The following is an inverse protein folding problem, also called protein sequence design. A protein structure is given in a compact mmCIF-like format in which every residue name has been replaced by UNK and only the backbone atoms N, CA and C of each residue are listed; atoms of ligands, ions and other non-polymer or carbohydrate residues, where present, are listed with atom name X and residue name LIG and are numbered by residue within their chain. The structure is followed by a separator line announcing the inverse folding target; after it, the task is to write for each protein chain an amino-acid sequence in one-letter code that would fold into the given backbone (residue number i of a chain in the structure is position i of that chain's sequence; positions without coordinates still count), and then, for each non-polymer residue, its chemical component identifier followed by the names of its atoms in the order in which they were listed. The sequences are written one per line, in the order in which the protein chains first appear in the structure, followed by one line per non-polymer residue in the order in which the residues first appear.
data_IF_185177398324
#
_entry.id   IF_185177398324
#
_cell.length_a   1.000
_cell.length_b   1.000
_cell.length_c   1.000
_cell.angle_alpha   90.00
_cell.angle_beta   90.00
_cell.angle_gamma   90.00
#
_symmetry.space_group_name_H-M   'P 1'
#
loop_
_entity.id
_entity.type
_entity.pdbx_description
1 polymer ?
#
# COMPACT_ATOMS: atom_id res chain seq x y z
N UNK A 1 -4.52 2.71 -17.28
CA UNK A 1 -3.61 1.34 -16.30
C UNK A 1 -4.23 0.61 -17.85
N UNK A 2 -3.20 -0.56 -17.62
CA UNK A 2 -3.54 -1.55 -18.68
C UNK A 2 -2.87 -3.18 -18.27
N UNK A 3 -3.52 -3.99 -18.92
CA UNK A 3 -3.11 -5.81 -17.91
C UNK A 3 -2.04 -5.77 -18.68
N UNK A 4 -1.44 -5.28 -19.51
CA UNK A 4 -0.28 -6.03 -19.55
C UNK A 4 0.98 -4.88 -19.63
N UNK A 5 2.10 -5.76 -19.08
CA UNK A 5 3.14 -5.33 -18.23
C UNK A 5 3.88 -4.38 -19.59
N UNK A 6 3.96 -5.28 -20.97
CA UNK A 6 4.98 -4.77 -21.71
C UNK A 6 4.46 -3.72 -22.50
N UNK A 7 3.86 -2.95 -22.03
CA UNK A 7 2.93 -1.74 -22.99
C UNK A 7 2.95 -0.66 -21.42
N UNK A 8 2.89 -1.17 -20.33
CA UNK A 8 3.14 0.11 -19.19
C UNK A 8 4.37 1.04 -19.52
N UNK A 9 4.01 2.31 -19.64
CA UNK A 9 4.92 3.61 -19.14
C UNK A 9 5.53 3.19 -18.11
N UNK A 10 5.02 3.12 -16.86
CA UNK A 10 5.06 3.15 -15.46
C UNK A 10 4.67 2.20 -14.78
N UNK A 11 5.87 1.23 -14.44
CA UNK A 11 5.35 -0.25 -13.08
C UNK A 11 5.31 -0.11 -11.86
N UNK A 12 4.38 -0.09 -10.73
CA UNK A 12 4.22 0.23 -9.57
C UNK A 12 4.14 -1.12 -8.85
N UNK A 13 5.06 -1.63 -8.42
CA UNK A 13 5.56 -3.33 -7.67
C UNK A 13 5.00 -2.70 -6.24
N UNK A 14 3.39 -3.30 -5.81
CA UNK A 14 3.16 -3.06 -3.88
C UNK A 14 4.14 -4.60 -3.47
N UNK A 15 5.22 -4.43 -2.83
CA UNK A 15 5.65 -5.42 -2.18
C UNK A 15 5.53 -6.03 -0.90
N UNK A 16 5.56 -7.36 -0.46
CA UNK A 16 5.70 -7.74 0.59
C UNK A 16 7.20 -7.95 1.35
N UNK A 17 6.90 -7.89 2.55
CA UNK A 17 8.30 -7.49 3.13
C UNK A 17 8.34 -8.13 4.39
N UNK A 18 7.61 -8.56 4.70
CA UNK A 18 6.92 -9.41 6.00
C UNK A 18 7.80 -10.72 6.81
N UNK A 19 8.13 -11.66 5.57
CA UNK A 19 8.65 -13.12 5.40
C UNK A 19 10.08 -12.87 4.39
N UNK A 20 11.16 -14.10 4.66
CA UNK A 20 12.09 -13.83 3.84
C UNK A 20 11.89 -14.46 2.14
N UNK A 21 10.82 -15.41 2.14
CA UNK A 21 10.44 -16.00 1.01
C UNK A 21 9.65 -14.91 0.20
N UNK A 22 8.82 -14.07 0.66
CA UNK A 22 8.15 -13.12 -0.08
C UNK A 22 9.04 -11.69 -0.39
N UNK A 23 10.01 -11.67 0.59
CA UNK A 23 11.02 -10.82 0.35
C UNK A 23 11.74 -10.88 -1.02
N UNK A 24 12.17 -12.49 -1.28
CA UNK A 24 13.02 -12.89 -2.44
C UNK A 24 11.71 -13.07 -3.55
N UNK A 25 10.50 -13.32 -3.30
CA UNK A 25 9.70 -13.12 -4.55
C UNK A 25 9.65 -11.63 -4.95
N UNK A 26 9.68 -11.12 -4.03
CA UNK A 26 9.49 -9.68 -4.59
C UNK A 26 10.87 -9.18 -5.02
N UNK A 27 11.54 -9.12 -4.48
CA UNK A 27 12.99 -9.07 -5.62
C UNK A 27 13.45 -9.51 -6.59
N UNK A 28 12.71 -10.81 -6.81
CA UNK A 28 12.73 -11.66 -8.36
C UNK A 28 11.89 -10.79 -8.89
N UNK A 29 10.65 -10.55 -9.27
CA UNK A 29 9.81 -9.70 -9.36
C UNK A 29 10.14 -8.48 -10.07
N UNK A 30 10.97 -7.73 -9.27
CA UNK A 30 11.78 -6.28 -9.46
C UNK A 30 12.33 -6.73 -10.43
N UNK A 31 13.09 -7.44 -10.28
CA UNK A 31 14.09 -7.58 -11.34
C UNK A 31 13.52 -8.25 -12.56
N UNK A 32 12.54 -8.86 -12.78
CA UNK A 32 11.74 -8.76 -14.17
C UNK A 32 10.87 -8.01 -14.65
N UNK A 33 10.89 -7.01 -13.67
CA UNK A 33 10.08 -6.11 -14.52
C UNK A 33 10.88 -5.03 -14.86
N UNK A 34 12.08 -4.91 -14.31
CA UNK A 34 13.02 -4.22 -14.40
C UNK A 34 13.78 -4.33 -16.32
N UNK A 35 13.38 -5.31 -16.70
CA UNK A 35 13.81 -6.13 -17.92
C UNK A 35 12.62 -4.89 -19.14
N UNK A 36 11.66 -4.58 -18.88
CA UNK A 36 10.70 -4.10 -19.23
C UNK A 36 11.08 -2.58 -20.03
N UNK A 37 12.40 -1.71 -18.41
CA UNK A 37 12.86 -0.54 -18.77
C UNK A 37 14.20 -0.94 -19.83
N UNK A 38 14.59 -2.03 -20.00
CA UNK A 38 15.71 -2.52 -21.08
C UNK A 38 15.29 -2.65 -21.97
N UNK A 39 14.25 -3.55 -22.57
CA UNK A 39 13.79 -4.27 -23.34
C UNK A 39 11.76 -4.03 -23.81
N UNK A 40 11.00 -2.88 -22.91
CA UNK A 40 10.17 -2.59 -22.84
C UNK A 40 9.86 -1.06 -23.28
N UNK A 41 8.92 -0.73 -23.02
CA UNK A 41 8.26 1.08 -22.46
C UNK A 41 8.35 1.38 -21.57
N UNK A 42 8.59 0.60 -20.59
CA UNK A 42 8.59 1.35 -19.26
C UNK A 42 9.69 2.00 -18.61
N UNK A 43 9.19 3.34 -18.42
CA UNK A 43 10.42 4.78 -18.19
C UNK A 43 10.39 5.09 -16.75
N UNK A 44 9.87 4.07 -15.30
CA UNK A 44 9.72 4.21 -14.53
C UNK A 44 9.09 3.20 -13.67
N UNK A 45 10.30 2.64 -13.13
CA UNK A 45 9.75 1.17 -11.68
C UNK A 45 9.57 1.73 -10.29
N UNK A 46 8.38 1.90 -9.59
CA UNK A 46 8.04 2.31 -8.29
C UNK A 46 8.03 0.89 -7.62
N UNK A 47 8.65 0.71 -6.64
CA UNK A 47 8.53 -0.20 -5.52
C UNK A 47 7.63 0.72 -4.14
N UNK A 48 6.60 -0.17 -3.75
CA UNK A 48 6.13 0.37 -2.36
C UNK A 48 5.36 -0.58 -1.72
N UNK A 49 4.90 -0.59 -0.93
CA UNK A 49 4.35 -1.83 0.07
C UNK A 49 5.51 -1.88 1.23
N UNK A 50 5.28 -2.78 2.15
CA UNK A 50 6.02 -3.34 3.25
C UNK A 50 7.82 -3.48 3.10
N UNK A 51 7.96 -4.10 1.73
CA UNK A 51 9.44 -4.03 1.32
C UNK A 51 10.03 -2.98 1.43
N UNK A 52 8.89 -1.74 0.29
CA UNK A 52 9.22 -0.41 0.88
C UNK A 52 9.64 0.36 2.37
N UNK A 53 8.61 0.21 2.58
CA UNK A 53 8.73 1.06 4.08
C UNK A 53 9.91 0.18 5.33
N UNK A 54 10.48 -0.77 5.03
CA UNK A 54 10.89 -1.63 5.73
C UNK A 54 12.82 -1.21 5.59
N UNK A 55 13.10 -0.96 3.86
CA UNK A 55 14.92 -1.14 3.41
C UNK A 55 14.50 0.25 2.64
N UNK A 56 13.71 0.70 2.20
CA UNK A 56 13.63 2.39 1.82
C UNK A 56 14.94 2.17 1.06
N UNK A 57 16.13 3.09 2.07
CA UNK A 57 17.53 3.27 1.12
C UNK A 57 17.90 2.20 0.92
N UNK A 58 18.46 0.94 0.86
CA UNK A 58 18.67 -0.23 0.42
C UNK A 58 18.36 -0.78 -0.50
N UNK A 59 16.88 -0.19 -0.88
CA UNK A 59 16.52 -0.97 -1.90
C UNK A 59 17.12 -0.13 -3.35
N UNK A 60 17.55 0.92 -3.16
CA UNK A 60 18.42 1.73 -3.83
C UNK A 60 19.55 0.99 -4.60
N UNK A 61 20.21 0.95 -3.28
CA UNK A 61 21.91 0.32 -3.49
C UNK A 61 21.64 -1.19 -4.09
N UNK A 62 20.83 -1.80 -3.46
CA UNK A 62 20.61 -3.07 -3.86
C UNK A 62 20.35 -3.82 -5.60
N UNK A 63 18.95 -2.44 -5.58
CA UNK A 63 17.92 -2.48 -7.13
C UNK A 63 18.34 -1.80 -8.15
N UNK A 64 19.10 -1.22 -8.26
CA UNK A 64 19.81 0.03 -8.91
C UNK A 64 18.70 0.51 -9.94
N UNK A 65 17.84 -0.65 -10.39
CA UNK A 65 17.10 -0.10 -11.88
C UNK A 65 15.59 0.56 -10.94
N UNK A 66 15.32 0.25 -9.74
CA UNK A 66 14.33 1.08 -9.35
C UNK A 66 14.27 2.70 -9.23
N UNK A 67 13.36 3.19 -9.47
CA UNK A 67 13.37 4.60 -10.13
C UNK A 67 12.72 5.54 -8.05
N UNK A 68 11.83 4.84 -8.03
CA UNK A 68 11.33 5.58 -6.95
C UNK A 68 10.71 4.07 -5.63
N UNK A 69 11.20 4.21 -4.66
CA UNK A 69 10.35 3.95 -3.52
C UNK A 69 9.49 4.86 -2.55
N UNK A 70 8.52 4.18 -2.55
CA UNK A 70 6.64 4.55 -1.88
C UNK A 70 6.76 4.40 -0.71
N UNK A 71 6.58 4.90 0.58
CA UNK A 71 6.17 3.68 1.86
C UNK A 71 4.72 3.45 2.06
N UNK A 72 4.37 3.20 2.80
CA UNK A 72 2.79 2.34 3.22
C UNK A 72 2.24 3.29 3.33
N UNK A 73 2.30 4.40 4.09
CA UNK A 73 1.79 5.77 4.51
C UNK A 73 1.31 6.38 3.27
N UNK A 74 2.24 6.28 2.21
CA UNK A 74 2.32 7.19 1.23
C UNK A 74 1.90 7.45 -0.07
N UNK A 75 1.11 6.15 -0.38
CA UNK A 75 0.37 5.93 -1.15
C UNK A 75 -0.64 6.48 -2.14
N UNK A 76 -0.89 7.96 -1.10
CA UNK A 76 -1.89 8.80 -1.62
C UNK A 76 -1.02 10.06 -2.99
N UNK A 77 -0.17 9.69 -2.46
CA UNK A 77 1.13 10.38 -3.17
C UNK A 77 1.52 10.48 -4.47
N UNK A 78 1.24 8.70 -4.74
CA UNK A 78 2.10 8.24 -5.38
C UNK A 78 2.21 8.43 -7.22
N UNK A 79 0.54 9.22 -7.34
CA UNK A 79 0.36 10.38 -8.62
C UNK A 79 1.34 11.31 -8.76
N UNK A 80 2.18 12.08 -7.78
CA UNK A 80 3.00 13.26 -7.77
C UNK A 80 4.13 12.44 -7.91
N UNK A 81 4.72 11.29 -6.81
CA UNK A 81 5.82 10.35 -7.51
C UNK A 81 6.12 10.25 -8.91
N UNK A 82 5.29 9.76 -9.68
CA UNK A 82 5.06 9.28 -11.23
C UNK A 82 5.06 10.65 -12.21
N UNK A 83 4.11 11.78 -11.51
CA UNK A 83 4.88 13.05 -12.46
C UNK A 83 6.53 13.68 -11.94
N UNK A 84 6.85 13.07 -10.95
CA UNK A 84 8.41 13.76 -11.01
C UNK A 84 9.37 12.94 -11.56
N UNK A 85 9.04 11.54 -11.91
CA UNK A 85 9.73 10.61 -12.22
C UNK A 85 9.62 10.92 -14.00
N UNK A 86 8.64 11.08 -14.61
CA UNK A 86 8.03 11.90 -15.67
C UNK A 86 9.17 12.94 -16.36
N UNK A 87 8.88 14.05 -15.41
CA UNK A 87 10.05 14.75 -15.07
C UNK A 87 11.86 14.94 -15.13
N UNK A 88 11.98 13.64 -14.81
CA UNK A 88 13.26 13.61 -15.11
C UNK A 88 13.72 13.44 -14.00
N UNK A 89 13.25 13.34 -12.77
CA UNK A 89 13.74 13.07 -11.74
C UNK A 89 14.43 11.79 -11.25
N UNK A 90 15.60 11.59 -10.49
CA UNK A 90 15.69 9.98 -10.30
C UNK A 90 15.67 10.00 -8.57
N UNK A 91 15.39 8.39 -8.26
CA UNK A 91 15.58 7.88 -7.16
C UNK A 91 14.82 8.64 -6.44
N UNK A 92 13.77 9.12 -6.36
CA UNK A 92 12.62 9.87 -5.44
C UNK A 92 12.06 8.36 -4.28
N UNK A 93 12.74 9.26 -3.22
CA UNK A 93 11.91 8.62 -1.83
C UNK A 93 10.97 8.73 -1.50
N UNK A 94 9.45 8.84 -1.02
CA UNK A 94 8.86 9.07 -0.31
C UNK A 94 8.12 7.87 0.70
N UNK A 95 8.76 8.15 2.05
CA UNK A 95 8.99 7.43 2.90
C UNK A 95 8.72 8.05 3.90
N UNK A 96 7.27 8.35 4.86
CA UNK A 96 6.93 9.13 5.68
C UNK A 96 6.39 8.48 7.26
N UNK A 97 6.46 9.40 8.31
CA UNK A 97 6.16 8.68 9.46
C UNK A 97 5.24 7.75 8.78
N UNK A 98 4.94 6.19 9.22
CA UNK A 98 4.08 5.26 8.95
C UNK A 98 2.44 5.58 10.29
N UNK A 99 2.32 5.97 11.28
CA UNK A 99 1.70 6.69 12.36
C UNK A 99 0.63 8.05 12.10
N UNK A 100 0.97 8.44 10.53
CA UNK A 100 0.23 9.44 10.28
C UNK A 100 -1.30 9.54 10.19
N UNK A 101 -2.45 10.42 10.10
CA UNK A 101 -3.98 9.78 10.39
C UNK A 101 -4.47 9.69 9.12
N UNK A 102 -4.74 8.89 8.63
CA UNK A 102 -5.27 8.47 6.97
C UNK A 102 -6.18 9.20 7.01
N UNK A 103 -6.20 10.16 5.76
CA UNK A 103 -6.86 11.24 5.13
C UNK A 103 -8.36 10.60 4.63
N UNK A 104 -9.41 10.39 5.59
CA UNK A 104 -10.35 9.75 5.50
C UNK A 104 -11.08 10.64 4.82
N UNK A 105 -11.04 11.82 4.18
CA UNK A 105 -11.56 12.56 3.05
C UNK A 105 -11.26 12.15 1.81
N UNK A 106 -10.13 11.61 1.64
CA UNK A 106 -10.12 11.12 -0.01
C UNK A 106 -10.84 9.93 -0.19
N UNK A 107 -11.79 10.23 -1.26
CA UNK A 107 -12.66 9.59 -1.93
C UNK A 107 -11.43 8.98 -3.02
N UNK A 108 -10.88 8.25 -3.17
CA UNK A 108 -10.10 7.12 -3.65
C UNK A 108 -11.23 7.05 -4.80
N UNK A 109 -11.12 7.16 -6.11
CA UNK A 109 -11.49 5.96 -6.98
C UNK A 109 -11.15 4.61 -7.16
N UNK A 110 -11.41 3.70 -6.06
CA UNK A 110 -11.26 2.32 -5.72
C UNK A 110 -11.61 1.36 -7.35
N UNK A 111 -10.49 0.93 -7.68
CA UNK A 111 -10.74 -0.17 -8.60
C UNK A 111 -10.96 -1.24 -7.87
N UNK A 112 -12.25 -1.66 -8.44
CA UNK A 112 -12.67 -3.22 -7.71
C UNK A 112 -12.28 -4.48 -9.08
N UNK A 113 -11.18 -5.00 -8.57
CA UNK A 113 -10.03 -5.99 -9.67
C UNK A 113 -10.26 -7.60 -8.99
N UNK A 114 -11.93 -7.67 -8.41
CA UNK A 114 -11.91 -9.05 -7.73
C UNK A 114 -12.78 -9.65 -8.73
N UNK A 115 -12.93 -10.58 -9.11
CA UNK A 115 -14.12 -11.47 -9.34
C UNK A 115 -15.25 -12.17 -9.36
N UNK A 116 -16.27 -12.16 -9.53
CA UNK A 116 -17.56 -13.10 -8.54
C UNK A 116 -18.12 -12.43 -7.23
N UNK A 117 -18.23 -10.84 -7.16
CA UNK A 117 -19.24 -10.27 -6.51
C UNK A 117 -18.74 -10.17 -5.09
N UNK A 118 -17.68 -10.20 -5.07
CA UNK A 118 -16.81 -9.60 -3.50
C UNK A 118 -15.60 -9.02 -3.58
N UNK A 119 -15.41 -8.31 -2.60
CA UNK A 119 -14.30 -7.38 -2.37
C UNK A 119 -13.67 -7.63 -0.63
N UNK A 120 -12.67 -7.30 -0.89
CA UNK A 120 -12.33 -6.61 0.65
C UNK A 120 -12.02 -5.15 1.10
N UNK A 121 -12.74 -5.16 2.57
CA UNK A 121 -12.71 -3.87 2.93
C UNK A 121 -12.13 -4.16 4.38
N UNK A 122 -10.87 -2.74 4.12
CA UNK A 122 -9.93 -2.87 5.24
C UNK A 122 -10.77 -1.69 6.39
N UNK A 123 -10.42 -2.27 7.53
CA UNK A 123 -11.40 -1.81 8.92
C UNK A 123 -10.11 -1.16 9.81
N UNK A 124 -9.16 -1.23 9.76
CA UNK A 124 -7.78 -0.67 10.72
C UNK A 124 -6.48 -1.14 9.77
N UNK A 125 -5.54 -0.26 10.33
CA UNK A 125 -4.12 -0.19 10.05
C UNK A 125 -2.90 -0.61 11.25
N UNK A 126 -2.29 -1.21 10.94
CA UNK A 126 -0.86 -1.15 12.36
C UNK A 126 -1.38 -2.19 13.72
N UNK A 127 -0.74 -2.80 13.96
CA UNK A 127 -0.30 -3.47 15.38
C UNK A 127 0.02 -3.17 16.51
N UNK A 128 -0.07 -3.05 17.46
CA UNK A 128 0.38 -2.64 18.88
C UNK A 128 0.84 -4.16 19.59
N UNK A 129 0.20 -5.68 19.56
CA UNK A 129 0.34 -6.85 19.66
C UNK A 129 1.92 -6.62 20.51
N UNK A 130 3.56 -5.93 19.60
CA UNK A 130 4.53 -6.13 19.50
C UNK A 130 4.91 -8.00 19.81
N UNK A 131 4.46 -8.85 19.14
CA UNK A 131 4.96 -10.12 19.30
C UNK A 131 6.78 -10.04 18.43
N UNK A 132 6.78 -11.03 19.56
CA UNK A 132 8.55 -10.69 19.20
C UNK A 132 9.13 -11.24 18.42
N UNK A 133 8.38 -11.71 17.30
CA UNK A 133 8.54 -12.38 15.67
C UNK A 133 7.99 -10.85 14.62
N UNK A 134 7.02 -10.42 15.08
CA UNK A 134 6.58 -9.90 13.93
C UNK A 134 6.96 -8.40 13.49
N UNK A 135 7.03 -8.06 12.75
CA UNK A 135 7.77 -6.67 11.92
C UNK A 135 6.37 -5.82 11.92
N UNK A 136 5.37 -6.38 12.16
CA UNK A 136 4.06 -5.30 11.46
C UNK A 136 4.37 -3.84 12.02
N UNK A 137 4.22 -3.63 13.47
CA UNK A 137 4.46 -2.36 13.96
C UNK A 137 5.41 -1.71 13.21
N UNK A 138 6.77 -2.15 13.19
CA UNK A 138 7.35 -1.62 12.58
C UNK A 138 7.38 -0.89 10.88
N UNK A 139 6.32 -1.81 9.95
CA UNK A 139 6.05 -1.46 8.53
C UNK A 139 4.66 -0.92 8.29
N UNK A 140 3.65 -1.12 9.54
CA UNK A 140 2.57 -0.41 9.12
C UNK A 140 2.10 0.48 10.49
N UNK A 141 3.06 0.58 11.19
CA UNK A 141 2.54 1.25 12.50
C UNK A 141 1.57 1.44 13.45
N UNK A 142 1.02 1.87 14.42
CA UNK A 142 0.55 1.52 15.22
C UNK A 142 -0.73 1.21 14.99
N UNK A 143 -1.73 0.59 16.48
CA UNK A 143 -2.92 0.27 15.59
C UNK A 143 -3.90 1.63 15.54
N UNK A 144 -4.78 1.45 14.08
CA UNK A 144 -5.50 2.72 13.65
C UNK A 144 -6.78 2.26 13.20
N UNK A 145 -8.12 2.58 13.59
CA UNK A 145 -8.97 2.18 12.76
C UNK A 145 -10.08 2.84 12.24
N UNK A 146 -10.35 2.56 11.22
CA UNK A 146 -11.47 3.80 10.34
C UNK A 146 -12.56 3.63 10.96
N UNK A 147 -12.69 5.18 11.15
CA UNK A 147 -13.98 5.96 11.03
C UNK A 147 -15.09 4.97 10.79
N UNK A 148 -16.43 4.55 11.61
CA UNK A 148 -17.40 3.94 10.89
C UNK A 148 -18.29 4.49 9.89
N UNK A 149 -18.47 6.54 9.64
CA UNK A 149 -18.55 6.58 9.20
C UNK A 149 -17.77 6.06 7.07
N UNK A 150 -16.75 6.68 7.87
CA UNK A 150 -15.99 6.35 6.59
C UNK A 150 -15.84 4.50 5.87
N UNK A 151 -16.14 3.76 6.68
CA UNK A 151 -16.75 2.25 5.99
C UNK A 151 -17.84 2.30 5.63
N UNK A 152 -18.71 2.84 6.01
CA UNK A 152 -19.96 2.80 5.57
C UNK A 152 -20.11 3.17 4.33
N UNK A 153 -18.90 4.51 4.50
CA UNK A 153 -19.37 5.31 2.73
C UNK A 153 -18.60 4.26 1.70
N UNK A 154 -17.80 3.78 1.64
CA UNK A 154 -16.86 2.71 1.65
C UNK A 154 -17.71 1.26 0.88
N UNK A 155 -18.39 0.60 1.63
CA UNK A 155 -19.25 -0.01 1.33
C UNK A 155 -20.54 0.60 0.80
N UNK A 156 -20.79 1.24 0.67
CA UNK A 156 -22.24 1.63 0.18
C UNK A 156 -21.49 2.01 -1.36
N UNK A 157 -20.43 2.42 -1.76
CA UNK A 157 -19.75 2.87 -3.13
C UNK A 157 -19.29 1.04 -3.78
N UNK A 158 -19.07 0.33 -2.75
CA UNK A 158 -18.83 -1.34 -3.39
C UNK A 158 -20.31 -1.60 -4.06
N UNK A 159 -21.01 -1.53 -2.91
CA UNK A 159 -22.43 -2.33 -3.19
C UNK A 159 -23.21 -1.48 -4.24
N UNK A 160 -23.10 -0.17 -4.37
CA UNK A 160 -23.57 0.51 -6.15
C UNK A 160 -22.77 0.11 -6.83
N UNK A 161 -21.50 -0.36 -7.18
CA UNK A 161 -20.40 -1.22 -7.90
C UNK A 161 -21.06 -2.49 -8.45
N UNK A 162 -21.69 -3.10 -7.69
CA UNK A 162 -22.24 -4.44 -8.04
C UNK A 162 -21.48 -5.78 -7.03
N UNK A 163 -20.96 -5.36 -5.74
CA UNK A 163 -20.25 -5.86 -4.61
C UNK A 163 -21.37 -6.77 -3.87
N UNK A 164 -21.00 -8.10 -3.60
CA UNK A 164 -22.89 -8.69 -3.00
C UNK A 164 -22.02 -9.30 -1.64
N UNK A 165 -20.74 -9.33 -1.51
CA UNK A 165 -20.07 -10.18 0.06
C UNK A 165 -18.58 -9.20 0.19
N UNK A 166 -18.66 -8.70 1.42
CA UNK A 166 -17.44 -7.64 1.47
C UNK A 166 -17.06 -8.69 3.00
N UNK A 167 -15.27 -9.02 2.51
CA UNK A 167 -14.61 -9.33 3.55
C UNK A 167 -13.83 -8.32 4.26
N UNK A 168 -14.08 -8.02 5.71
CA UNK A 168 -13.38 -7.28 6.51
C UNK A 168 -11.96 -7.58 6.77
N UNK A 169 -11.04 -6.65 6.34
CA UNK A 169 -9.60 -7.23 6.74
C UNK A 169 -8.76 -5.98 7.60
N UNK A 170 -7.93 -6.39 8.48
CA UNK A 170 -6.61 -5.49 9.24
C UNK A 170 -5.89 -6.69 8.97
N UNK A 171 -4.23 -6.11 9.92
CA UNK A 171 -3.91 -6.66 10.85
C UNK A 171 -3.70 -7.20 11.97
N UNK A 172 -4.92 -7.05 12.41
CA UNK A 172 -5.52 -7.40 14.04
C UNK A 172 -7.11 -6.54 13.87
N UNK A 173 -8.00 -7.39 14.07
CA UNK A 173 -9.58 -7.17 13.26
C UNK A 173 -9.92 -7.04 14.64
N UNK A 174 -10.02 -7.82 15.83
CA UNK A 174 -10.71 -7.79 17.21
C UNK A 174 -10.10 -6.64 17.86
N UNK A 175 -9.28 -5.76 17.25
CA UNK A 175 -9.21 -4.45 18.43
C UNK A 175 -10.32 -3.13 17.49
N UNK A 176 -10.69 -3.81 16.47
CA UNK A 176 -11.58 -2.94 15.81
C UNK A 176 -12.61 -1.75 16.92
N UNK A 177 -12.60 -0.74 16.53
CA UNK A 177 -13.53 0.32 17.63
C UNK A 177 -12.47 0.70 19.46
N UNK A 178 -11.85 -0.12 19.56
CA UNK A 178 -11.06 0.01 21.03
C UNK A 178 -10.65 1.32 21.15
N UNK A 179 -10.48 2.20 20.17
CA UNK A 179 -9.93 3.74 19.95
C UNK A 179 -10.47 4.50 19.38
N UNK A 180 -11.92 4.38 19.42
CA UNK A 180 -12.93 5.33 18.98
C UNK A 180 -13.69 5.48 19.67
N UNK A 181 -13.87 4.98 20.71
CA UNK A 181 -14.84 5.05 22.39
C UNK A 181 -13.98 5.69 22.75
N UNK A 182 -12.79 5.70 23.27
CA UNK A 182 -11.96 6.18 24.33
C UNK A 182 -11.86 7.86 24.65
N UNK A 183 -12.33 8.55 23.87
CA UNK A 183 -12.68 9.75 23.96
C UNK A 183 -13.74 10.32 24.57
N UNK A 184 -15.46 9.55 24.58
CA UNK A 184 -16.49 9.66 25.22
C UNK A 184 -16.89 9.40 26.26
N UNK A 185 -15.80 8.40 26.90
CA UNK A 185 -16.27 7.83 28.13
C UNK A 185 -15.79 8.67 29.53
N UNK A 186 -15.24 9.78 29.11
CA UNK A 186 -14.38 10.21 30.25
C UNK A 186 -15.23 11.87 30.97
N UNK A 187 -16.85 11.75 30.62
CA UNK A 187 -17.34 12.87 30.96
C UNK A 187 -18.72 12.29 32.05
#
# INVERSE_FOLDING_TARGET
ITPNDSEADVIIFNSCGFILDANQEAIDKVLEMADYKANGNCKALIVTGCMAQRYKDEIFESLPEVDAVVGTGDFENIGAVIDRLLNGEKKVQLVTDINHLLNENNSYKRMVTTTGGFSYLKIAEGCDKHCTYCVIPKVRGSFRSFPIEYLVNQTKKLVEGGVKEIILVAQETTLYGCLLYTSDAAD
#
